data_IF_556226674302
#
_entry.id   IF_556226674302
#
_cell.length_a   1.000
_cell.length_b   1.000
_cell.length_c   1.000
_cell.angle_alpha   90.00
_cell.angle_beta   90.00
_cell.angle_gamma   90.00
#
_symmetry.space_group_name_H-M   'P 1'
#
loop_
_entity.id
_entity.type
_entity.pdbx_description
1 polymer ?
#
# COMPACT_ATOMS: atom_id res chain seq x y z
N UNK A 1 -0.45 -9.55 -19.84
CA UNK A 1 0.14 -10.52 -19.01
C UNK A 1 -1.40 -10.49 -18.11
N UNK A 2 -1.29 -12.08 -17.22
CA UNK A 2 -1.86 -12.14 -16.49
C UNK A 2 -1.84 -11.72 -15.14
N UNK A 3 -3.54 -11.09 -14.42
CA UNK A 3 -3.61 -11.12 -13.13
C UNK A 3 -2.67 -11.85 -11.99
N UNK A 4 -2.76 -13.24 -12.51
CA UNK A 4 -2.39 -14.02 -11.54
C UNK A 4 -0.97 -14.77 -11.78
N UNK A 5 -0.17 -15.18 -11.04
CA UNK A 5 1.20 -15.53 -11.28
C UNK A 5 0.89 -17.64 -11.22
N UNK A 6 -0.08 -18.22 -11.14
CA UNK A 6 -0.30 -19.61 -11.00
C UNK A 6 -1.96 -19.35 -11.98
N UNK A 7 -2.27 -20.58 -12.24
CA UNK A 7 -3.16 -21.07 -13.10
C UNK A 7 -4.72 -20.67 -12.82
N UNK A 8 -5.81 -19.99 -12.93
CA UNK A 8 -6.89 -19.33 -12.06
C UNK A 8 -7.63 -20.27 -11.70
N UNK A 9 -7.91 -21.74 -12.63
CA UNK A 9 -8.90 -22.87 -12.09
C UNK A 9 -8.00 -23.56 -11.40
N UNK A 10 -6.95 -23.24 -10.48
CA UNK A 10 -6.25 -23.64 -9.26
C UNK A 10 -6.59 -22.52 -7.78
N UNK A 11 -7.34 -21.59 -7.94
CA UNK A 11 -7.23 -20.63 -7.26
C UNK A 11 -8.56 -20.60 -6.55
N UNK A 12 -8.87 -20.81 -5.19
CA UNK A 12 -10.00 -20.56 -4.76
C UNK A 12 -10.83 -19.20 -4.80
N UNK A 13 -11.83 -19.02 -4.47
CA UNK A 13 -12.65 -17.75 -5.24
C UNK A 13 -12.49 -16.41 -4.06
N UNK A 14 -11.68 -16.49 -2.67
CA UNK A 14 -11.10 -16.08 -1.64
C UNK A 14 -9.48 -15.78 -2.28
N UNK A 15 -9.00 -16.04 -2.54
CA UNK A 15 -7.21 -15.69 -2.95
C UNK A 15 -7.80 -15.02 -4.05
N UNK A 16 -8.88 -15.33 -5.41
CA UNK A 16 -8.92 -14.06 -6.44
C UNK A 16 -9.44 -13.32 -6.08
N UNK A 17 -10.12 -13.15 -4.84
CA UNK A 17 -10.48 -11.62 -4.54
C UNK A 17 -9.51 -11.22 -3.23
N UNK A 18 -8.46 -12.05 -2.98
CA UNK A 18 -7.17 -11.28 -2.23
C UNK A 18 -6.49 -10.45 -3.40
N UNK A 19 -6.23 -11.33 -4.45
CA UNK A 19 -5.79 -10.73 -5.70
C UNK A 19 -5.97 -9.49 -6.33
N UNK A 20 -7.63 -9.80 -6.54
CA UNK A 20 -8.36 -8.31 -7.36
C UNK A 20 -8.15 -6.93 -5.94
N UNK A 21 -8.28 -7.74 -4.85
CA UNK A 21 -7.97 -5.99 -3.60
C UNK A 21 -6.22 -6.13 -3.62
N UNK A 22 -5.40 -6.58 -3.90
CA UNK A 22 -3.98 -6.37 -3.41
C UNK A 22 -3.97 -5.69 -5.05
N UNK A 23 -4.24 -5.77 -6.48
CA UNK A 23 -3.84 -5.77 -7.32
C UNK A 23 -4.55 -3.87 -7.46
N UNK A 24 -5.68 -3.66 -7.00
CA UNK A 24 -6.02 -2.17 -6.54
C UNK A 24 -5.23 -1.62 -5.60
N UNK A 25 -4.74 -2.01 -4.74
CA UNK A 25 -4.05 -1.12 -3.69
C UNK A 25 -2.82 -0.99 -4.03
N UNK A 26 -2.07 -2.07 -5.14
CA UNK A 26 -0.73 -1.40 -5.63
C UNK A 26 -0.55 -0.36 -6.35
N UNK A 27 -2.22 -0.49 -7.38
CA UNK A 27 -1.84 0.55 -8.55
C UNK A 27 -2.55 1.81 -7.96
N UNK A 28 -3.27 1.55 -6.87
CA UNK A 28 -3.88 3.67 -5.91
C UNK A 28 -2.07 3.67 -5.49
N UNK A 29 -1.64 2.83 -4.81
CA UNK A 29 0.36 3.31 -4.39
C UNK A 29 0.89 3.71 -5.64
N UNK A 30 0.98 3.09 -6.39
CA UNK A 30 1.65 3.71 -8.09
C UNK A 30 1.37 4.78 -8.28
N UNK A 31 -0.41 4.96 -8.21
CA UNK A 31 -0.90 6.25 -8.82
C UNK A 31 -0.30 7.50 -8.02
N UNK A 32 -0.69 7.32 -6.36
CA UNK A 32 0.23 7.97 -5.07
C UNK A 32 1.40 8.67 -5.45
N UNK A 33 2.32 7.58 -5.45
CA UNK A 33 3.90 8.34 -5.65
C UNK A 33 4.03 8.84 -7.16
N UNK A 34 3.34 8.72 -7.98
CA UNK A 34 2.97 9.64 -9.56
C UNK A 34 2.74 10.63 -9.00
N UNK A 35 1.60 10.80 -8.34
CA UNK A 35 0.64 12.09 -8.69
C UNK A 35 2.05 12.97 -7.34
N UNK A 36 2.57 12.48 -6.39
CA UNK A 36 3.10 12.89 -5.60
C UNK A 36 4.65 13.61 -6.28
N UNK A 37 5.27 12.71 -7.44
CA UNK A 37 6.52 13.26 -8.11
C UNK A 37 5.93 14.54 -8.85
N UNK A 38 4.94 14.17 -9.57
CA UNK A 38 4.44 15.41 -10.58
C UNK A 38 3.79 16.78 -9.72
N UNK A 39 3.66 16.88 -8.72
CA UNK A 39 2.76 17.98 -7.94
C UNK A 39 4.48 18.78 -7.21
N UNK A 40 5.41 17.93 -7.16
CA UNK A 40 6.63 18.61 -6.58
C UNK A 40 6.96 19.04 -8.28
N UNK A 41 6.92 18.63 -9.15
CA UNK A 41 8.09 18.52 -10.79
C UNK A 41 6.68 20.00 -11.43
N UNK A 42 5.82 20.05 -11.31
CA UNK A 42 5.29 21.01 -11.76
C UNK A 42 5.44 22.39 -11.89
N UNK A 43 5.36 23.41 -12.81
CA UNK A 43 5.07 24.68 -12.71
C UNK A 43 3.78 25.44 -12.73
N UNK A 44 2.95 24.52 -13.37
CA UNK A 44 1.59 24.81 -13.03
C UNK A 44 0.52 25.23 -11.65
N UNK A 45 0.49 25.98 -10.95
CA UNK A 45 -0.26 26.06 -9.40
C UNK A 45 -1.49 25.41 -9.60
N UNK A 46 -2.15 25.98 -11.23
CA UNK A 46 -3.61 25.03 -11.05
C UNK A 46 -3.41 23.66 -11.07
N UNK A 47 -2.67 23.22 -12.38
CA UNK A 47 -2.41 21.52 -12.54
C UNK A 47 -1.83 21.05 -11.19
N UNK A 48 -0.84 21.60 -9.95
CA UNK A 48 -0.62 21.07 -8.69
C UNK A 48 -1.97 21.24 -7.80
N UNK A 49 -2.85 21.93 -7.96
CA UNK A 49 -3.86 21.53 -7.38
C UNK A 49 -4.83 20.48 -7.67
N UNK A 50 -4.80 20.57 -8.91
CA UNK A 50 -5.71 18.80 -9.69
C UNK A 50 -5.29 17.99 -8.92
N UNK A 51 -3.78 17.88 -8.78
CA UNK A 51 -2.86 16.15 -8.96
C UNK A 51 -2.81 16.26 -7.36
N UNK A 52 -2.92 17.10 -6.77
CA UNK A 52 -2.52 17.02 -5.36
C UNK A 52 -3.74 16.89 -4.69
N UNK A 53 -5.36 16.74 -5.22
CA UNK A 53 -6.69 16.31 -5.05
C UNK A 53 -6.43 14.64 -5.49
N UNK A 54 -6.54 14.80 -6.82
CA UNK A 54 -5.89 13.12 -7.16
C UNK A 54 -5.59 12.61 -6.48
N UNK A 55 -4.11 12.51 -6.09
CA UNK A 55 -3.55 11.70 -5.16
C UNK A 55 -4.26 11.60 -3.47
N UNK A 56 -4.59 12.73 -3.17
CA UNK A 56 -5.24 12.38 -1.85
C UNK A 56 -6.52 11.55 -1.86
N UNK A 57 -7.22 12.00 -3.09
CA UNK A 57 -8.55 10.66 -3.43
C UNK A 57 -7.99 9.26 -3.66
N UNK A 58 -6.73 9.00 -3.78
CA UNK A 58 -5.70 7.77 -4.25
C UNK A 58 -5.72 7.34 -2.48
N UNK A 59 -5.44 7.85 -1.51
CA UNK A 59 -4.81 7.47 -0.52
C UNK A 59 -6.24 7.42 0.60
N UNK A 60 -7.10 7.54 -0.05
CA UNK A 60 -8.80 7.23 0.92
C UNK A 60 -9.07 6.04 0.28
N UNK A 61 -9.10 5.74 -1.19
CA UNK A 61 -9.21 4.33 -2.06
C UNK A 61 -7.63 3.17 -1.34
N UNK A 62 -6.91 3.55 -0.92
CA UNK A 62 -5.94 2.50 -0.49
C UNK A 62 -6.34 2.24 0.88
N UNK A 63 -6.98 3.34 1.79
CA UNK A 63 -7.48 2.94 3.07
C UNK A 63 -8.65 2.22 3.07
N UNK A 64 -9.61 1.91 2.10
CA UNK A 64 -10.68 1.47 1.97
C UNK A 64 -10.68 -0.20 1.46
N UNK A 65 -9.34 -0.17 0.84
CA UNK A 65 -8.99 -1.45 0.20
C UNK A 65 -8.45 -2.12 1.10
N UNK A 66 -7.98 -1.49 2.06
CA UNK A 66 -6.97 -1.50 3.28
C UNK A 66 -7.90 -2.65 4.46
N UNK A 67 -8.75 -2.02 4.98
CA UNK A 67 -9.75 -1.66 5.58
C UNK A 67 -10.32 -3.43 5.17
N UNK A 68 -10.73 -3.67 3.90
CA UNK A 68 -11.31 -4.80 3.32
C UNK A 68 -10.45 -6.26 3.88
N UNK A 69 -9.04 -5.66 3.23
CA UNK A 69 -8.05 -7.13 3.38
C UNK A 69 -7.97 -7.17 5.03
N UNK A 70 -7.67 -6.01 5.99
CA UNK A 70 -8.15 -6.32 7.37
C UNK A 70 -9.18 -7.22 7.66
N UNK A 71 -10.67 -6.71 7.42
CA UNK A 71 -12.01 -7.70 8.05
C UNK A 71 -11.84 -9.11 7.20
N UNK A 72 -11.00 -9.31 6.08
CA UNK A 72 -11.35 -10.74 5.49
C UNK A 72 -9.97 -11.48 5.57
N UNK A 73 -8.61 -10.86 5.85
CA UNK A 73 -7.91 -11.65 6.51
C UNK A 73 -7.21 -11.74 7.72
N UNK A 74 -7.06 -13.04 8.79
CA UNK A 74 -6.58 -12.99 10.27
C UNK A 74 -5.30 -12.24 9.92
N UNK A 75 -4.28 -12.89 9.16
CA UNK A 75 -3.04 -12.63 9.12
C UNK A 75 -3.09 -10.82 9.01
N UNK A 76 -3.65 -10.16 8.18
CA UNK A 76 -3.81 -8.91 7.77
C UNK A 76 -4.26 -8.20 9.21
N UNK A 77 -5.22 -8.80 9.13
CA UNK A 77 -5.88 -7.83 10.74
C UNK A 77 -5.34 -8.06 12.31
N UNK A 78 -4.02 -8.81 12.20
CA UNK A 78 -3.21 -9.05 13.50
C UNK A 78 -2.30 -7.82 13.13
N UNK A 79 -1.35 -8.19 12.20
CA UNK A 79 -0.29 -7.32 12.01
C UNK A 79 -0.50 -5.77 11.58
N UNK A 80 -1.90 -5.57 11.35
CA UNK A 80 -2.75 -4.03 11.23
C UNK A 80 -2.51 -3.69 12.41
N UNK A 81 -3.18 -4.67 13.26
CA UNK A 81 -3.44 -4.06 14.83
C UNK A 81 -2.35 -3.64 15.45
N UNK A 82 -1.12 -4.65 15.34
CA UNK A 82 0.18 -4.83 16.32
C UNK A 82 1.23 -3.59 15.84
N UNK A 83 1.37 -2.80 14.85
CA UNK A 83 1.95 -1.43 13.89
C UNK A 83 1.09 -0.18 13.36
N UNK A 84 0.05 -0.34 13.23
CA UNK A 84 -0.94 0.97 13.00
C UNK A 84 -1.20 1.72 14.26
N UNK A 85 -1.10 2.84 14.25
CA UNK A 85 -1.68 3.89 15.07
C UNK A 85 -0.73 3.90 16.32
N UNK A 86 0.29 3.59 16.27
CA UNK A 86 1.39 2.97 17.66
C UNK A 86 2.27 4.29 17.69
N UNK A 87 2.66 4.50 18.72
CA UNK A 87 4.01 5.95 18.82
C UNK A 87 5.67 4.50 19.14
N UNK A 88 4.97 3.74 19.00
CA UNK A 88 6.66 2.78 19.29
C UNK A 88 7.71 2.90 18.31
N UNK A 89 8.97 2.86 18.66
CA UNK A 89 9.80 2.04 17.03
C UNK A 89 9.04 1.19 15.99
N UNK A 90 9.05 1.67 14.67
CA UNK A 90 8.22 0.83 14.03
C UNK A 90 8.85 -0.61 14.06
N UNK A 91 10.27 -0.64 13.06
CA UNK A 91 11.61 -1.14 13.14
C UNK A 91 11.72 -2.30 14.53
N UNK A 92 10.89 -2.33 15.33
CA UNK A 92 11.20 -3.62 16.59
C UNK A 92 10.57 -4.68 16.23
N UNK A 93 11.89 -5.56 15.75
CA UNK A 93 11.64 -6.65 15.11
C UNK A 93 11.07 -7.66 16.19
N UNK A 94 10.22 -8.31 16.37
CA UNK A 94 9.77 -10.11 17.11
C UNK A 94 10.88 -10.77 16.26
N UNK A 95 11.83 -10.67 16.92
CA UNK A 95 13.08 -11.22 16.20
C UNK A 95 14.23 -11.11 15.84
N UNK A 96 14.82 -9.54 16.61
CA UNK A 96 16.44 -9.82 16.47
C UNK A 96 17.41 -9.29 15.18
N UNK A 97 16.52 -8.22 14.47
CA UNK A 97 17.19 -7.47 12.80
C UNK A 97 16.82 -6.10 13.54
N UNK A 98 17.51 -5.32 14.38
CA UNK A 98 17.71 -3.62 14.59
C UNK A 98 18.36 -3.59 12.79
N UNK A 99 17.65 -2.88 12.16
CA UNK A 99 18.48 -2.45 10.89
C UNK A 99 19.75 -1.53 11.31
N UNK A 100 21.04 -1.62 10.98
CA UNK A 100 21.89 -0.67 11.38
C UNK A 100 22.23 -0.26 9.70
N UNK A 101 22.50 1.43 9.89
CA UNK A 101 22.73 1.81 8.63
C UNK A 101 24.24 1.18 8.42
N UNK A 102 24.81 0.66 7.28
CA UNK A 102 26.12 0.86 7.17
C UNK A 102 26.89 2.02 7.39
N UNK A 103 27.96 2.39 8.44
CA UNK A 103 28.88 2.97 8.33
C UNK A 103 29.78 3.10 6.93
N UNK A 104 29.15 4.24 6.36
CA UNK A 104 30.46 4.85 5.04
C UNK A 104 31.52 5.17 5.35
N UNK A 105 32.62 4.26 5.60
CA UNK A 105 33.86 4.48 5.69
C UNK A 105 34.39 5.19 4.07
#
# INVERSE_FOLDING_TARGET
MSNYYEPVEQLDEFTKDMARALNCLKKDLESIDMYNQRVCSSNSEDLKAVLANNRDEKIKHVCLTLEWLRRNSKEWEKELKNYLFTQQPIAKSEGGLCWRPRKQD
#
